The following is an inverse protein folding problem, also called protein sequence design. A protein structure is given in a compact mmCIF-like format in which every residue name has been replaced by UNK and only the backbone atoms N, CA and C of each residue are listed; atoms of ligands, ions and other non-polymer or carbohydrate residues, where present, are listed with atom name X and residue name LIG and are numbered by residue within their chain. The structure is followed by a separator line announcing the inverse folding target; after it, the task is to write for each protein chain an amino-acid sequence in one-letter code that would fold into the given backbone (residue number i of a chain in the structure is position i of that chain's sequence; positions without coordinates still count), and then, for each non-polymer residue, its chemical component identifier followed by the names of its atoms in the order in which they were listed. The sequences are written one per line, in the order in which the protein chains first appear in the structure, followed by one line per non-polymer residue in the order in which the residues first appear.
data_IF_857664971799
#
_entry.id   IF_857664971799
#
_cell.length_a   1.000
_cell.length_b   1.000
_cell.length_c   1.000
_cell.angle_alpha   90.00
_cell.angle_beta   90.00
_cell.angle_gamma   90.00
#
_symmetry.space_group_name_H-M   'P 1'
#
loop_
_entity.id
_entity.type
_entity.pdbx_description
1 polymer ?
#
# COMPACT_ATOMS: atom_id res chain seq x y z
N UNK A 1 -1.82 -6.74 -26.22
CA UNK A 1 -1.57 -5.80 -25.05
C UNK A 1 -0.08 -5.85 -24.96
N UNK A 2 0.80 -5.16 -24.53
CA UNK A 2 1.92 -5.45 -23.53
C UNK A 2 2.08 -4.34 -22.63
N UNK A 3 3.11 -4.49 -21.78
CA UNK A 3 3.42 -3.41 -20.23
C UNK A 3 5.07 -3.76 -20.17
N UNK A 4 5.45 -3.02 -19.91
CA UNK A 4 6.84 -3.13 -18.89
C UNK A 4 6.79 -4.09 -17.38
N UNK A 5 7.59 -4.61 -16.90
CA UNK A 5 7.52 -5.05 -16.13
C UNK A 5 8.72 -3.92 -15.17
N UNK A 6 8.44 -4.03 -13.64
CA UNK A 6 9.23 -2.72 -13.14
C UNK A 6 10.55 -3.78 -12.79
N UNK A 7 11.79 -2.65 -13.09
CA UNK A 7 13.17 -3.42 -12.84
C UNK A 7 13.37 -2.53 -11.57
N UNK A 8 14.55 -3.16 -10.97
CA UNK A 8 15.23 -2.77 -9.59
C UNK A 8 14.79 -3.15 -8.44
N UNK A 9 15.59 -2.95 -7.36
CA UNK A 9 15.52 -4.01 -6.44
C UNK A 9 14.05 -2.78 -5.29
N UNK A 10 13.54 -1.83 -5.46
CA UNK A 10 12.44 -0.84 -5.06
C UNK A 10 11.06 -1.75 -5.48
N UNK A 11 11.40 -2.67 -5.92
CA UNK A 11 10.07 -3.50 -6.87
C UNK A 11 9.90 -4.70 -7.17
N UNK A 12 11.11 -5.52 -6.89
CA UNK A 12 10.80 -6.82 -6.14
C UNK A 12 9.96 -7.12 -5.54
N UNK A 13 9.40 -8.21 -5.77
CA UNK A 13 8.34 -9.60 -5.37
C UNK A 13 7.10 -7.70 -5.12
N UNK A 14 6.53 -6.96 -6.33
CA UNK A 14 5.74 -6.92 -6.22
C UNK A 14 4.61 -7.12 -7.30
N UNK A 15 3.66 -6.89 -7.12
CA UNK A 15 2.55 -7.67 -8.49
C UNK A 15 2.72 -6.62 -9.70
N UNK A 16 2.62 -6.94 -10.80
CA UNK A 16 2.31 -6.49 -12.18
C UNK A 16 1.41 -6.60 -12.83
N UNK A 17 0.14 -5.94 -12.62
CA UNK A 17 -1.50 -5.61 -13.46
C UNK A 17 -1.17 -5.45 -14.83
N UNK A 18 -1.63 -6.14 -15.94
CA UNK A 18 -1.90 -5.29 -16.74
C UNK A 18 -4.08 -6.54 -16.81
N UNK A 19 -4.43 -5.42 -17.68
CA UNK A 19 -6.20 -5.30 -17.83
C UNK A 19 -6.44 -5.75 -19.17
N UNK A 20 -6.90 -6.57 -19.60
CA UNK A 20 -7.14 -7.35 -21.09
C UNK A 20 -8.54 -6.83 -21.51
N UNK A 21 -8.06 -7.03 -22.47
CA UNK A 21 -9.61 -7.07 -23.35
C UNK A 21 -10.54 -8.02 -23.25
N UNK A 22 -11.75 -8.13 -22.55
CA UNK A 22 -12.80 -9.37 -22.38
C UNK A 22 -12.73 -10.08 -23.81
N UNK A 23 -12.52 -11.40 -23.78
CA UNK A 23 -12.59 -11.97 -24.69
C UNK A 23 -13.21 -13.37 -24.72
N UNK A 24 -14.76 -13.58 -24.79
CA UNK A 24 -15.23 -14.49 -25.13
C UNK A 24 -15.21 -16.08 -25.48
N UNK A 25 -14.98 -17.09 -24.95
CA UNK A 25 -15.01 -18.22 -25.48
C UNK A 25 -13.29 -18.54 -25.86
N UNK A 26 -12.56 -17.74 -25.15
CA UNK A 26 -11.08 -18.14 -25.14
C UNK A 26 -10.97 -18.91 -23.97
N UNK A 27 -10.23 -20.20 -24.50
CA UNK A 27 -9.63 -21.36 -23.51
C UNK A 27 -8.31 -20.99 -23.74
N UNK A 28 -7.10 -20.78 -24.04
CA UNK A 28 -5.64 -20.44 -24.00
C UNK A 28 -5.55 -19.31 -24.45
N UNK A 29 -4.14 -19.00 -23.62
CA UNK A 29 -3.66 -17.93 -23.74
C UNK A 29 -2.27 -17.71 -23.79
N UNK A 30 -1.65 -17.02 -25.10
CA UNK A 30 -0.55 -17.12 -25.31
C UNK A 30 0.42 -15.67 -24.24
N UNK A 31 1.14 -15.90 -23.60
CA UNK A 31 1.53 -14.71 -22.77
C UNK A 31 3.49 -14.68 -23.31
N UNK A 32 4.13 -13.75 -23.56
CA UNK A 32 5.06 -13.76 -23.98
C UNK A 32 6.17 -12.46 -23.18
N UNK A 33 6.83 -13.33 -22.57
CA UNK A 33 7.92 -12.08 -21.58
C UNK A 33 9.31 -12.25 -22.49
N UNK A 34 9.80 -10.84 -22.67
CA UNK A 34 10.87 -10.84 -23.27
C UNK A 34 11.67 -9.95 -21.93
N UNK A 35 12.82 -10.09 -21.98
CA UNK A 35 14.08 -9.86 -20.55
C UNK A 35 15.36 -9.89 -21.53
N UNK A 36 16.04 -9.27 -21.31
CA UNK A 36 17.77 -8.87 -21.31
C UNK A 36 18.48 -9.76 -20.38
N UNK A 37 18.04 -10.02 -19.18
CA UNK A 37 18.65 -10.45 -18.00
C UNK A 37 17.55 -11.80 -17.43
N UNK A 38 18.44 -12.60 -16.30
CA UNK A 38 17.91 -13.91 -15.71
C UNK A 38 16.55 -13.17 -14.78
N UNK A 39 15.32 -13.72 -14.91
CA UNK A 39 14.15 -13.34 -14.29
C UNK A 39 13.49 -14.40 -13.04
N UNK A 40 13.01 -14.42 -12.35
CA UNK A 40 12.18 -15.32 -11.74
C UNK A 40 10.64 -14.86 -11.96
N UNK A 41 9.56 -15.82 -12.44
CA UNK A 41 8.21 -15.65 -12.28
C UNK A 41 7.62 -16.19 -10.97
N UNK A 42 7.35 -15.83 -10.10
CA UNK A 42 6.52 -16.16 -9.00
C UNK A 42 4.85 -16.88 -8.90
N UNK A 43 4.69 -15.91 -9.47
CA UNK A 43 3.08 -16.53 -9.90
C UNK A 43 2.60 -15.64 -11.15
N UNK A 44 1.64 -16.57 -11.96
CA UNK A 44 1.11 -16.26 -13.06
C UNK A 44 -0.89 -16.23 -13.07
N UNK A 45 -1.25 -15.38 -12.90
CA UNK A 45 -2.57 -15.65 -12.35
C UNK A 45 -3.72 -14.88 -13.38
N UNK A 46 -4.81 -15.06 -14.09
CA UNK A 46 -5.74 -14.65 -14.95
C UNK A 46 -6.95 -14.63 -14.26
N UNK A 47 -7.76 -13.22 -13.71
CA UNK A 47 -8.96 -13.39 -13.51
C UNK A 47 -10.00 -12.56 -14.31
N UNK A 48 -11.29 -12.80 -14.36
CA UNK A 48 -12.07 -12.79 -14.89
C UNK A 48 -12.77 -11.17 -14.54
N UNK A 49 -12.80 -11.08 -13.10
CA UNK A 49 -13.64 -9.97 -12.61
C UNK A 49 -12.64 -8.54 -13.37
N UNK A 50 -13.28 -7.50 -13.70
CA UNK A 50 -11.96 -6.11 -13.90
C UNK A 50 -10.97 -6.05 -12.80
N UNK A 51 -10.10 -5.77 -13.54
CA UNK A 51 -8.93 -5.18 -12.81
C UNK A 51 -8.31 -3.50 -13.45
N UNK A 52 -8.24 -2.89 -12.56
CA UNK A 52 -7.89 -1.22 -13.16
C UNK A 52 -6.03 -1.70 -13.63
N UNK A 53 -6.02 -1.48 -14.55
CA UNK A 53 -4.52 -1.89 -14.80
C UNK A 53 -3.73 -0.48 -13.60
N UNK A 54 -2.12 -1.26 -13.79
CA UNK A 54 -1.38 -0.19 -12.76
C UNK A 54 -1.67 0.01 -11.15
N UNK A 55 -3.14 -0.80 -11.00
CA UNK A 55 -3.08 -0.33 -9.44
C UNK A 55 -2.32 -0.23 -8.42
N UNK A 56 -1.13 -1.58 -8.55
CA UNK A 56 -0.53 -1.54 -7.63
C UNK A 56 0.62 -0.20 -7.49
N UNK A 57 0.52 1.10 -8.20
CA UNK A 57 1.02 1.94 -8.70
C UNK A 57 0.53 3.11 -7.43
N UNK A 58 -1.19 2.97 -8.00
CA UNK A 58 -1.96 3.79 -7.52
C UNK A 58 -2.24 3.50 -6.23
N UNK A 59 -2.15 2.24 -5.57
CA UNK A 59 -2.76 1.80 -4.20
C UNK A 59 -1.09 1.89 -3.45
N UNK A 60 -0.37 2.44 -4.01
CA UNK A 60 0.91 2.72 -2.76
C UNK A 60 1.69 1.27 -2.67
N UNK A 61 1.58 0.10 -3.55
CA UNK A 61 2.30 -0.76 -3.10
C UNK A 61 3.56 -0.50 -3.88
N UNK A 62 4.29 0.38 -4.52
CA UNK A 62 5.43 0.83 -5.08
C UNK A 62 6.07 1.96 -4.81
N UNK A 63 6.83 2.05 -4.77
CA UNK A 63 7.40 3.56 -4.25
C UNK A 63 7.50 4.41 -5.33
N UNK A 64 7.33 4.03 -6.56
CA UNK A 64 7.57 5.03 -7.75
C UNK A 64 6.08 4.42 -8.20
N UNK A 65 5.67 5.43 -9.22
CA UNK A 65 4.70 4.82 -10.64
C UNK A 65 5.63 4.71 -11.76
N UNK A 66 4.85 3.75 -12.02
CA UNK A 66 6.00 3.28 -13.30
C UNK A 66 4.61 3.61 -14.66
N UNK A 67 5.21 4.65 -15.67
CA UNK A 67 4.70 4.61 -17.02
C UNK A 67 4.62 2.98 -17.84
N UNK A 68 3.89 2.63 -17.62
CA UNK A 68 3.33 1.21 -18.44
C UNK A 68 3.04 1.99 -19.37
N UNK A 69 3.57 1.42 -20.95
CA UNK A 69 3.24 1.51 -22.12
C UNK A 69 2.28 0.44 -22.44
N UNK A 70 1.06 0.74 -22.22
CA UNK A 70 -0.18 0.17 -22.39
C UNK A 70 -1.62 0.70 -22.49
N UNK A 71 -1.83 0.37 -23.79
CA UNK A 71 -3.70 1.06 -23.67
C UNK A 71 -4.06 0.15 -22.86
N UNK A 72 -5.19 0.82 -22.00
CA UNK A 72 -6.07 0.74 -20.88
C UNK A 72 -6.95 -0.47 -22.16
N UNK A 73 -7.23 -1.65 -21.30
CA UNK A 73 -8.20 -2.18 -21.89
C UNK A 73 -9.75 -2.13 -21.51
N UNK A 74 -10.61 -2.19 -22.35
CA UNK A 74 -11.64 -1.81 -22.36
C UNK A 74 -12.53 -2.46 -21.61
N UNK A 75 -13.08 -2.89 -20.57
CA UNK A 75 -13.74 -4.06 -19.88
C UNK A 75 -14.95 -3.84 -19.94
N UNK A 76 -15.89 -4.95 -19.61
CA UNK A 76 -17.13 -4.57 -19.64
C UNK A 76 -17.61 -4.72 -18.16
N UNK A 77 -18.84 -3.81 -18.18
CA UNK A 77 -19.53 -3.21 -17.24
C UNK A 77 -19.98 -4.43 -15.71
N UNK A 78 -20.05 -5.11 -16.80
CA UNK A 78 -21.00 -6.46 -15.83
C UNK A 78 -19.71 -6.95 -15.11
N UNK A 79 -18.55 -7.08 -15.40
CA UNK A 79 -17.14 -7.49 -14.79
C UNK A 79 -17.04 -6.51 -13.62
N UNK A 80 -17.39 -5.67 -13.41
CA UNK A 80 -17.29 -4.71 -12.12
C UNK A 80 -17.57 -5.28 -10.72
N UNK A 81 -17.00 -4.90 -9.76
CA UNK A 81 -17.69 -5.08 -8.69
C UNK A 81 -18.86 -4.06 -8.22
N UNK A 82 -19.65 -4.18 -8.18
CA UNK A 82 -20.63 -3.52 -7.39
C UNK A 82 -20.68 -3.13 -5.83
N UNK A 83 -20.39 -1.97 -4.92
CA UNK A 83 -20.36 -1.48 -4.22
C UNK A 83 -21.66 -1.88 -3.13
N UNK A 84 -22.52 -2.31 -3.99
CA UNK A 84 -24.02 -2.35 -3.39
C UNK A 84 -23.77 -4.51 -3.03
N UNK A 85 -23.07 -4.93 -3.61
CA UNK A 85 -22.48 -6.32 -3.29
C UNK A 85 -21.25 -6.69 -2.09
N UNK A 86 -20.74 -5.81 -1.97
CA UNK A 86 -19.56 -6.01 -0.99
C UNK A 86 -19.91 -5.74 0.27
N UNK A 87 -20.07 -7.19 1.21
CA UNK A 87 -20.49 -7.38 2.64
C UNK A 87 -19.05 -7.28 3.30
N UNK A 88 -19.14 -6.71 4.22
CA UNK A 88 -18.44 -6.23 5.34
C UNK A 88 -18.22 -7.66 5.90
N UNK A 89 -17.44 -8.82 6.14
CA UNK A 89 -17.76 -9.84 7.49
C UNK A 89 -16.52 -9.85 8.27
N UNK A 90 -16.03 -8.48 8.56
CA UNK A 90 -14.62 -8.11 9.79
C UNK A 90 -15.41 -8.46 11.62
N UNK A 91 -16.79 -8.75 11.38
CA UNK A 91 -17.12 -8.89 12.49
C UNK A 91 -17.78 -10.57 12.65
N UNK A 92 -17.31 -11.16 11.87
CA UNK A 92 -17.54 -12.71 11.54
C UNK A 92 -16.33 -13.73 11.73
N UNK A 93 -14.96 -12.69 11.78
CA UNK A 93 -13.68 -13.27 11.58
C UNK A 93 -13.18 -13.34 13.46
N UNK A 94 -12.88 -14.94 13.46
CA UNK A 94 -12.85 -15.63 14.77
C UNK A 94 -11.12 -15.31 14.72
N UNK A 95 -10.95 -15.04 16.15
CA UNK A 95 -9.13 -15.29 16.49
C UNK A 95 -8.75 -15.86 15.78
N UNK A 96 -8.96 -17.24 15.75
CA UNK A 96 -8.55 -18.79 14.59
C UNK A 96 -8.31 -18.43 13.32
N UNK A 97 -9.17 -17.24 12.75
CA UNK A 97 -9.26 -16.90 11.53
C UNK A 97 -9.85 -17.52 11.09
N UNK A 98 -10.98 -18.34 11.84
CA UNK A 98 -12.30 -19.07 10.65
C UNK A 98 -13.20 -17.86 10.74
N UNK A 99 -14.09 -18.06 9.85
CA UNK A 99 -14.88 -16.93 9.18
C UNK A 99 -16.31 -18.17 9.56
N UNK A 100 -17.48 -17.26 10.49
CA UNK A 100 -18.67 -17.60 11.09
C UNK A 100 -18.98 -17.17 10.31
N UNK A 101 -19.63 -17.43 8.80
CA UNK A 101 -20.24 -17.10 7.52
C UNK A 101 -21.02 -17.90 6.71
N UNK A 102 -22.37 -17.53 7.03
CA UNK A 102 -23.56 -18.51 5.98
C UNK A 102 -23.92 -17.80 4.41
N UNK A 103 -22.55 -18.15 3.13
CA UNK A 103 -22.90 -17.33 2.39
C UNK A 103 -24.66 -17.39 1.82
N UNK A 104 -24.94 -16.26 1.80
CA UNK A 104 -26.12 -16.53 0.45
C UNK A 104 -26.11 -17.40 -0.93
N UNK A 105 -27.20 -17.81 -1.58
CA UNK A 105 -26.97 -18.68 -2.79
C UNK A 105 -25.62 -17.36 -3.82
N UNK A 106 -25.44 -17.77 -4.37
CA UNK A 106 -24.58 -17.63 -5.69
C UNK A 106 -23.18 -17.90 -5.67
N UNK A 107 -22.20 -17.27 -6.03
CA UNK A 107 -20.92 -17.42 -6.29
C UNK A 107 -20.10 -16.15 -5.38
N UNK A 108 -19.47 -16.54 -4.54
CA UNK A 108 -19.03 -15.64 -3.60
C UNK A 108 -17.42 -15.75 -3.56
N UNK A 109 -16.69 -14.47 -3.61
CA UNK A 109 -14.86 -14.33 -3.41
C UNK A 109 -14.63 -13.79 -2.22
N UNK A 110 -14.23 -14.32 -1.49
CA UNK A 110 -13.70 -14.11 -0.16
C UNK A 110 -12.64 -13.39 -0.48
N UNK A 111 -12.33 -12.14 0.65
CA UNK A 111 -10.61 -11.82 0.86
C UNK A 111 -10.28 -11.60 2.11
N UNK A 112 -9.73 -12.06 2.23
CA UNK A 112 -8.71 -11.75 3.78
C UNK A 112 -8.15 -11.13 3.59
N UNK A 113 -7.81 -9.76 4.09
CA UNK A 113 -7.21 -8.67 4.06
C UNK A 113 -6.66 -8.24 5.25
N UNK A 114 -5.30 -7.99 5.40
CA UNK A 114 -4.57 -7.78 6.67
C UNK A 114 -3.13 -6.44 6.41
N UNK A 115 -2.52 -6.16 7.33
CA UNK A 115 -1.48 -5.93 7.16
C UNK A 115 -0.80 -6.51 8.35
N UNK A 116 0.59 -6.30 8.06
CA UNK A 116 2.10 -6.95 8.49
C UNK A 116 3.14 -6.23 8.18
N UNK A 117 4.19 -5.76 9.40
CA UNK A 117 5.16 -5.60 9.30
C UNK A 117 5.66 -5.44 7.97
N UNK A 118 6.64 -3.89 7.61
CA UNK A 118 6.98 -4.03 6.23
C UNK A 118 8.29 -5.15 6.29
N UNK A 119 8.91 -5.45 6.78
CA UNK A 119 10.14 -5.97 7.03
C UNK A 119 11.50 -5.38 7.19
N UNK A 120 11.57 -4.19 6.80
CA UNK A 120 12.38 -3.08 6.59
C UNK A 120 13.08 -3.08 8.03
N UNK A 121 14.40 -2.98 8.07
CA UNK A 121 15.63 -2.50 9.28
C UNK A 121 15.75 -1.11 8.82
N UNK A 122 15.59 -0.19 9.97
CA UNK A 122 16.58 1.53 9.88
C UNK A 122 18.02 1.24 9.11
N UNK A 123 18.68 1.84 8.12
CA UNK A 123 20.23 1.77 7.49
C UNK A 123 20.17 3.04 7.05
N UNK A 124 21.90 3.52 6.75
CA UNK A 124 22.72 2.61 7.44
C UNK A 124 22.63 2.84 8.99
N UNK A 125 23.06 2.20 10.07
CA UNK A 125 22.94 1.70 11.58
C UNK A 125 23.89 0.55 11.88
N UNK A 126 24.51 0.61 12.68
CA UNK A 126 25.80 -0.09 13.53
C UNK A 126 24.69 -1.31 13.97
N UNK A 127 25.12 -2.43 13.91
CA UNK A 127 24.54 -3.67 15.20
C UNK A 127 23.59 -3.43 16.00
N UNK A 128 24.14 -2.61 16.89
CA UNK A 128 23.65 -2.36 18.18
C UNK A 128 22.00 -0.87 17.91
N UNK A 129 22.61 -0.23 17.06
CA UNK A 129 21.52 0.90 16.33
C UNK A 129 20.26 0.09 15.62
N UNK A 130 20.60 -0.99 14.90
CA UNK A 130 19.60 -1.63 13.54
C UNK A 130 18.55 -1.99 14.33
N UNK A 131 17.57 -1.74 13.94
CA UNK A 131 15.97 -1.85 14.35
C UNK A 131 15.08 -2.09 13.27
N UNK A 132 13.60 -2.23 13.36
CA UNK A 132 12.55 -2.39 12.27
C UNK A 132 12.33 -0.48 12.32
N UNK A 133 12.31 -0.06 10.56
CA UNK A 133 11.32 1.13 10.66
C UNK A 133 10.24 1.61 11.14
N UNK A 134 10.07 2.36 11.77
CA UNK A 134 9.56 2.96 12.68
C UNK A 134 7.73 3.34 11.62
N UNK A 135 6.91 3.34 12.28
CA UNK A 135 5.30 3.67 11.80
C UNK A 135 5.65 5.12 11.31
N UNK A 136 5.79 4.98 10.10
CA UNK A 136 5.62 6.58 10.06
C UNK A 136 4.41 7.29 9.60
N UNK A 137 3.14 6.87 9.53
CA UNK A 137 1.81 7.04 9.32
C UNK A 137 1.39 7.47 10.67
N UNK A 138 1.97 7.16 11.38
CA UNK A 138 1.25 7.74 13.29
C UNK A 138 2.72 8.39 13.77
N UNK A 139 1.96 9.30 14.77
CA UNK A 139 2.67 10.25 15.52
C UNK A 139 3.39 9.43 16.93
N UNK A 140 3.21 8.73 17.14
CA UNK A 140 3.51 7.60 18.01
C UNK A 140 4.87 7.09 17.71
N UNK A 141 4.62 6.67 15.70
CA UNK A 141 5.68 6.13 15.51
C UNK A 141 7.25 6.83 15.20
N UNK A 142 6.58 8.10 14.58
CA UNK A 142 7.62 8.92 14.63
C UNK A 142 8.57 9.63 16.02
N UNK A 143 7.46 9.69 17.37
CA UNK A 143 7.69 10.04 18.55
C UNK A 143 8.76 8.28 19.35
N UNK A 144 8.65 7.35 18.96
CA UNK A 144 9.17 6.20 19.19
C UNK A 144 10.70 6.63 18.52
N UNK A 145 10.81 6.97 17.00
CA UNK A 145 11.63 6.76 16.45
C UNK A 145 12.68 8.36 17.07
N UNK A 146 12.43 9.35 17.27
CA UNK A 146 12.68 10.57 17.83
C UNK A 146 12.87 10.23 19.30
N UNK A 147 12.85 9.90 20.18
CA UNK A 147 12.71 9.75 21.42
C UNK A 147 14.09 8.03 21.56
N UNK A 148 14.32 7.54 20.90
CA UNK A 148 14.98 6.36 20.15
C UNK A 148 16.64 6.66 20.19
N UNK A 149 16.65 8.18 19.72
CA UNK A 149 18.04 8.57 18.54
C UNK A 149 18.20 9.47 18.95
N UNK A 150 17.53 10.55 18.52
CA UNK A 150 17.81 12.26 18.58
C UNK A 150 17.76 12.60 20.14
N UNK A 151 16.55 12.26 20.49
CA UNK A 151 16.31 12.58 22.16
C UNK A 151 17.16 11.88 23.42
N UNK A 152 17.52 11.16 23.07
CA UNK A 152 18.59 10.18 23.95
C UNK A 152 19.97 10.65 23.64
N UNK A 153 20.59 11.30 22.78
CA UNK A 153 21.48 12.46 22.16
C UNK A 153 21.62 13.38 22.81
N UNK A 154 20.58 14.36 23.03
CA UNK A 154 20.17 15.55 23.45
C UNK A 154 19.43 15.80 24.76
N UNK A 155 19.28 14.75 25.63
CA UNK A 155 18.68 15.07 26.85
C UNK A 155 19.47 15.34 27.60
N UNK A 156 19.59 16.14 28.77
CA UNK A 156 19.94 16.22 29.93
C UNK A 156 20.93 14.84 30.33
N UNK A 157 21.97 15.15 30.46
CA UNK A 157 23.48 14.20 30.62
C UNK A 157 23.69 13.49 29.29
N UNK A 158 22.67 13.61 28.38
CA UNK A 158 23.18 13.12 27.04
C UNK A 158 24.28 13.61 26.40
N UNK A 159 25.05 13.17 25.09
CA UNK A 159 26.25 13.50 24.48
C UNK A 159 26.26 15.11 23.54
N UNK A 160 25.07 15.37 23.95
CA UNK A 160 24.84 16.52 23.33
C UNK A 160 24.04 17.41 23.87
N UNK A 161 24.09 17.50 24.96
CA UNK A 161 23.35 18.15 25.73
C UNK A 161 23.55 19.43 26.20
N UNK A 162 23.06 20.43 26.23
CA UNK A 162 23.15 21.76 26.36
C UNK A 162 23.21 22.68 25.04
N UNK A 163 22.51 22.34 24.09
CA UNK A 163 22.35 23.42 23.01
C UNK A 163 23.92 22.95 22.12
N UNK A 164 24.28 21.91 22.33
CA UNK A 164 25.57 21.37 21.50
C UNK A 164 24.79 20.85 19.98
N UNK A 165 23.79 20.76 20.01
CA UNK A 165 22.83 19.94 18.69
C UNK A 165 21.98 21.18 18.44
N UNK A 166 21.79 21.37 17.43
CA UNK A 166 21.20 23.07 17.28
C UNK A 166 20.69 22.64 15.41
N UNK A 167 21.05 21.22 15.11
CA UNK A 167 19.86 20.97 13.93
C UNK A 167 19.47 19.26 14.00
N UNK A 168 18.81 19.17 12.76
CA UNK A 168 18.36 17.68 12.80
C UNK A 168 18.13 17.92 11.17
N UNK A 169 19.03 16.89 10.33
CA UNK A 169 18.47 16.58 8.84
C UNK A 169 17.32 15.13 8.53
N UNK A 170 16.46 15.50 7.70
CA UNK A 170 15.99 14.19 7.34
C UNK A 170 15.71 14.48 5.85
N UNK A 171 16.21 13.64 5.48
CA UNK A 171 16.79 13.51 3.90
C UNK A 171 15.85 12.56 3.17
N UNK A 172 16.06 11.78 1.82
CA UNK A 172 15.90 10.84 1.70
C UNK A 172 14.49 9.80 1.85
N UNK A 173 13.68 9.48 1.55
CA UNK A 173 12.41 8.46 1.56
C UNK A 173 13.26 6.80 1.05
N UNK A 174 13.59 6.44 1.95
CA UNK A 174 14.36 4.70 1.17
C UNK A 174 14.28 4.36 2.04
N UNK A 175 13.04 3.76 2.72
CA UNK A 175 12.73 2.74 3.17
C UNK A 175 11.04 1.60 2.91
N UNK A 176 11.18 1.68 1.43
CA UNK A 176 9.93 1.11 0.60
C UNK A 176 8.92 1.56 0.90
N UNK A 177 7.34 1.11 0.74
CA UNK A 177 6.34 1.64 0.58
C UNK A 177 5.75 1.62 2.54
N UNK A 178 4.90 2.56 3.05
CA UNK A 178 4.24 2.06 4.04
C UNK A 178 2.81 2.63 3.80
N UNK A 179 1.72 1.32 4.01
CA UNK A 179 0.68 2.42 3.32
C UNK A 179 -0.89 1.56 4.47
N UNK A 180 -0.22 1.11 5.88
CA UNK A 180 -1.19 1.15 6.78
C UNK A 180 -0.33 1.37 8.32
N UNK A 181 -1.55 1.90 8.91
CA UNK A 181 -0.99 2.16 10.40
C UNK A 181 -2.68 1.98 11.33
N UNK A 182 -2.41 1.56 12.68
CA UNK A 182 -3.94 1.61 13.11
C UNK A 182 -5.23 2.52 13.18
N UNK A 183 -4.59 3.90 12.98
CA UNK A 183 -5.86 4.36 12.66
C UNK A 183 -6.11 4.95 11.41
N UNK A 184 -5.40 3.65 10.75
CA UNK A 184 -5.74 4.49 8.79
C UNK A 184 -7.11 4.63 8.60
N UNK A 185 -8.31 3.50 9.06
CA UNK A 185 -9.69 3.93 9.00
C UNK A 185 -10.53 5.00 9.58
N UNK A 186 -10.05 5.30 10.89
CA UNK A 186 -10.49 6.68 11.31
C UNK A 186 -9.77 7.75 10.44
N UNK A 187 -8.50 8.09 9.93
CA UNK A 187 -7.79 8.88 9.41
C UNK A 187 -8.70 8.80 7.69
N UNK A 188 -8.75 8.10 7.86
CA UNK A 188 -9.39 8.24 6.13
C UNK A 188 -10.93 8.29 6.49
N UNK A 189 -11.67 8.34 7.13
CA UNK A 189 -12.91 8.72 7.40
C UNK A 189 -12.80 10.42 7.46
N UNK A 190 -11.70 10.92 8.45
CA UNK A 190 -11.98 12.24 8.73
C UNK A 190 -11.73 12.82 7.58
N UNK A 191 -10.52 12.49 6.78
CA UNK A 191 -9.79 13.42 5.77
C UNK A 191 -10.93 13.44 4.29
N UNK A 192 -11.81 12.23 4.07
CA UNK A 192 -12.58 12.03 2.79
C UNK A 192 -14.05 12.34 3.14
N UNK A 193 -14.89 11.95 4.48
CA UNK A 193 -15.96 11.80 4.26
C UNK A 193 -16.95 10.63 4.22
N UNK A 194 -16.19 9.51 4.14
CA UNK A 194 -16.17 7.96 3.80
C UNK A 194 -15.66 7.06 3.85
N UNK A 195 -16.37 5.84 3.86
CA UNK A 195 -16.08 4.78 5.11
C UNK A 195 -14.95 3.86 4.14
N UNK A 196 -13.56 3.32 4.22
CA UNK A 196 -12.64 2.68 3.95
C UNK A 196 -13.24 1.11 3.57
N UNK A 197 -13.53 0.68 4.53
CA UNK A 197 -13.53 -1.17 4.18
C UNK A 197 -14.37 -1.71 3.07
N UNK A 198 -15.08 -1.25 2.98
CA UNK A 198 -15.89 -1.77 1.47
C UNK A 198 -15.35 -0.74 0.12
N UNK A 199 -14.07 -0.14 -0.01
CA UNK A 199 -13.37 0.20 -1.02
C UNK A 199 -12.25 -0.92 -1.16
N UNK A 200 -11.42 -1.41 0.21
CA UNK A 200 -10.12 -2.31 0.14
C UNK A 200 -9.94 -2.64 -0.52
N UNK A 201 -11.25 -3.90 -1.54
CA UNK A 201 -10.92 -3.82 -2.68
C UNK A 201 -10.13 -3.42 -3.82
N UNK A 202 -10.34 -2.11 -4.00
CA UNK A 202 -9.68 -1.60 -4.92
C UNK A 202 -7.78 -1.63 -4.72
N UNK A 203 -7.74 -1.36 -3.31
CA UNK A 203 -5.88 -1.30 -3.33
C UNK A 203 -5.30 -2.90 -4.00
N UNK A 204 -6.32 -3.70 -4.28
CA UNK A 204 -5.84 -5.64 -5.52
C UNK A 204 -6.45 -5.15 -6.11
N UNK A 205 -7.19 -3.72 -6.87
CA UNK A 205 -7.12 -3.49 -8.41
C UNK A 205 -8.32 -3.71 -8.83
N UNK A 206 -9.52 -4.33 -7.42
CA UNK A 206 -10.86 -4.28 -8.31
C UNK A 206 -11.42 -3.14 -8.84
N UNK A 207 -11.92 -3.31 -9.91
CA UNK A 207 -12.90 -1.86 -9.97
C UNK A 207 -14.29 -2.14 -9.40
N UNK A 208 -14.51 -0.74 -8.62
CA UNK A 208 -15.76 -0.98 -7.97
C UNK A 208 -16.56 0.59 -8.52
N UNK A 209 -18.34 -0.26 -8.97
CA UNK A 209 -18.75 0.68 -9.55
C UNK A 209 -18.34 1.07 -10.64
N UNK A 210 -17.33 1.98 -10.75
CA UNK A 210 -16.83 1.89 -12.19
C UNK A 210 -15.61 2.69 -12.12
N UNK A 211 -14.76 2.67 -12.95
CA UNK A 211 -13.17 2.96 -13.01
C UNK A 211 -12.90 4.65 -12.42
N UNK A 212 -13.49 5.20 -12.96
CA UNK A 212 -13.60 6.89 -12.23
C UNK A 212 -14.04 6.33 -11.06
N UNK A 213 -15.02 5.54 -10.21
CA UNK A 213 -15.18 5.71 -9.08
C UNK A 213 -13.89 5.38 -8.21
N UNK A 214 -13.48 4.25 -8.86
CA UNK A 214 -12.40 3.55 -8.43
C UNK A 214 -11.09 4.20 -8.31
N UNK A 215 -10.91 5.25 -9.46
CA UNK A 215 -9.71 6.01 -9.80
C UNK A 215 -9.97 6.95 -8.57
N UNK A 216 -10.82 7.82 -8.19
CA UNK A 216 -11.11 8.77 -7.07
C UNK A 216 -10.77 8.00 -5.63
N UNK A 217 -11.20 6.73 -5.28
CA UNK A 217 -10.78 6.28 -4.16
C UNK A 217 -9.56 6.34 -4.28
N UNK A 218 -8.60 5.38 -5.11
CA UNK A 218 -7.22 5.53 -5.24
C UNK A 218 -6.22 6.88 -5.08
N UNK A 219 -6.75 8.07 -5.73
CA UNK A 219 -6.35 8.69 -5.11
C UNK A 219 -6.59 9.66 -3.69
N UNK A 220 -7.93 9.38 -3.59
CA UNK A 220 -8.21 9.76 -2.01
C UNK A 220 -7.26 8.89 -1.19
N UNK A 221 -6.81 7.86 -1.17
CA UNK A 221 -6.13 6.92 -0.58
C UNK A 221 -5.10 7.46 -0.87
N UNK A 222 -3.87 7.59 -2.06
CA UNK A 222 -2.43 8.21 -1.63
C UNK A 222 -2.36 9.44 -1.23
N UNK A 223 -3.26 10.39 -1.75
CA UNK A 223 -3.75 11.44 -0.99
C UNK A 223 -3.42 11.44 0.86
N UNK A 224 -4.29 10.67 1.73
CA UNK A 224 -4.09 10.12 2.87
C UNK A 224 -3.10 9.37 3.54
N UNK A 225 -2.88 8.89 2.61
CA UNK A 225 -1.21 8.42 3.09
C UNK A 225 -0.50 9.41 3.05
N UNK A 226 -0.41 10.36 1.97
CA UNK A 226 0.73 11.29 2.05
C UNK A 226 0.94 12.45 2.90
N UNK A 227 -0.29 12.74 3.31
CA UNK A 227 -1.02 13.77 4.65
C UNK A 227 -0.46 13.48 5.83
N UNK A 228 -0.98 11.73 5.89
CA UNK A 228 -0.19 11.07 7.14
C UNK A 228 1.43 11.08 7.12
N UNK A 229 2.00 11.01 6.42
CA UNK A 229 3.53 11.29 6.11
C UNK A 229 4.17 12.47 6.74
N UNK A 230 3.24 13.47 5.79
CA UNK A 230 3.73 14.81 5.73
C UNK A 230 3.31 15.67 7.64
N UNK A 231 2.64 15.10 7.90
CA UNK A 231 1.72 15.41 9.06
C UNK A 231 2.44 14.94 10.44
N UNK A 232 2.68 13.36 10.58
CA UNK A 232 2.74 12.74 11.58
C UNK A 232 4.17 12.35 11.78
N UNK A 233 4.89 12.40 10.17
CA UNK A 233 6.64 12.02 10.20
C UNK A 233 7.50 13.62 10.18
N UNK A 234 7.03 14.28 9.12
CA UNK A 234 8.09 15.17 8.95
C UNK A 234 7.64 16.23 9.47
N UNK A 235 6.32 16.73 10.05
CA UNK A 235 5.58 17.74 10.82
C UNK A 235 6.17 17.40 12.28
N UNK A 236 5.81 16.04 13.02
CA UNK A 236 5.67 15.86 14.44
C UNK A 236 7.51 15.75 14.36
N UNK A 237 8.33 15.46 13.76
CA UNK A 237 9.80 15.40 13.79
C UNK A 237 10.37 16.90 13.79
N UNK A 238 9.51 18.06 13.15
CA UNK A 238 10.00 19.38 12.85
C UNK A 238 9.48 20.13 14.43
N UNK A 239 8.61 19.90 14.69
CA UNK A 239 7.67 20.02 16.11
C UNK A 239 8.50 19.92 17.38
N UNK A 240 9.05 18.38 17.39
CA UNK A 240 10.05 17.80 18.10
C UNK A 240 11.65 18.47 18.22
N UNK A 241 12.01 19.11 17.24
CA UNK A 241 13.27 19.62 16.73
C UNK A 241 13.67 21.10 17.57
N UNK A 242 12.17 21.95 17.53
CA UNK A 242 12.42 23.05 17.85
C UNK A 242 12.06 23.01 19.75
#
# INVERSE_FOLDING_TARGET
LHTYLPQGSWQDDRPVSLACTETEGVRKYRIVIRNEHDMTLQSLRLFSAARKNNWESEAGWTLRSIERNGQSAEQSPDTYVKMSRIIDLSDKLNEDGSLDWKAPEGKWTVLRIGHVNTGMKNGPAPAEGTGWECDKLSTAGSDAQFDGYIGRLAKSGGPLAGGLLNGVLFDSWECKTQTWTPEMEKEFVERTGYGLRKWIPALFGYVIDTPEETARFLNDWRRVVGNLFAENFFGNMARRAR
#
